data_IF_545242312215
#
_entry.id   IF_545242312215
#
_cell.length_a   1.000
_cell.length_b   1.000
_cell.length_c   1.000
_cell.angle_alpha   90.00
_cell.angle_beta   90.00
_cell.angle_gamma   90.00
#
_symmetry.space_group_name_H-M   'P 1'
#
loop_
_entity.id
_entity.type
_entity.pdbx_description
1 polymer ?
#
# COMPACT_ATOMS: atom_id res chain seq x y z
N UNK A 1 -53.83 -14.75 23.23
CA UNK A 1 -52.66 -13.93 23.67
C UNK A 1 -52.84 -13.47 25.38
N UNK A 2 -51.88 -13.92 26.14
CA UNK A 2 -51.35 -13.09 27.15
C UNK A 2 -51.27 -12.03 27.70
N UNK A 3 -51.78 -11.47 28.30
CA UNK A 3 -51.79 -10.04 28.67
C UNK A 3 -50.50 -9.05 28.70
N UNK A 4 -49.48 -10.20 29.39
CA UNK A 4 -48.14 -9.80 29.59
C UNK A 4 -47.58 -10.04 28.52
N UNK A 5 -47.74 -10.64 27.88
CA UNK A 5 -46.88 -10.48 25.90
C UNK A 5 -46.94 -9.27 25.54
N UNK A 6 -48.37 -8.71 25.32
CA UNK A 6 -48.97 -7.13 25.06
C UNK A 6 -47.84 -6.84 25.72
N UNK A 7 -47.78 -6.28 27.08
CA UNK A 7 -47.20 -5.62 28.19
C UNK A 7 -45.76 -6.03 27.69
N UNK A 8 -45.06 -6.90 27.11
CA UNK A 8 -43.74 -6.93 26.64
C UNK A 8 -43.50 -5.87 25.36
N UNK A 9 -44.35 -6.01 24.49
CA UNK A 9 -44.15 -5.76 23.19
C UNK A 9 -44.49 -4.06 23.42
N UNK A 10 -45.42 -3.83 23.92
CA UNK A 10 -45.59 -2.50 24.38
C UNK A 10 -44.33 -1.89 24.84
N UNK A 11 -43.32 -2.23 26.18
CA UNK A 11 -42.58 -1.52 26.71
C UNK A 11 -41.05 -1.67 25.55
N UNK A 12 -41.37 -2.33 24.71
CA UNK A 12 -39.76 -3.06 23.93
C UNK A 12 -40.44 -1.71 22.86
N UNK A 13 -41.13 -1.44 22.41
CA UNK A 13 -41.62 -0.62 21.24
C UNK A 13 -41.26 0.90 21.71
N UNK A 14 -41.44 1.37 22.99
CA UNK A 14 -41.60 2.22 23.99
C UNK A 14 -40.07 2.80 24.29
N UNK A 15 -39.06 1.62 24.63
CA UNK A 15 -37.67 1.88 24.86
C UNK A 15 -37.04 1.90 23.14
N UNK A 16 -37.51 1.21 22.08
CA UNK A 16 -37.15 1.69 20.75
C UNK A 16 -37.32 3.26 20.22
N UNK A 17 -38.40 3.34 20.72
CA UNK A 17 -38.82 4.79 20.28
C UNK A 17 -38.26 5.86 21.21
N UNK A 18 -38.04 5.63 22.28
CA UNK A 18 -37.21 6.05 23.17
C UNK A 18 -35.46 6.76 22.43
N UNK A 19 -34.92 5.49 21.85
CA UNK A 19 -33.55 5.29 21.62
C UNK A 19 -33.66 6.17 20.13
N UNK A 20 -34.46 6.15 19.63
CA UNK A 20 -34.49 6.94 18.43
C UNK A 20 -34.69 8.38 18.76
N UNK A 21 -35.47 8.18 19.57
CA UNK A 21 -35.92 10.23 19.82
C UNK A 21 -34.36 10.30 20.25
N UNK A 22 -33.65 10.35 20.92
CA UNK A 22 -32.21 9.93 21.99
C UNK A 22 -31.51 10.44 20.14
N UNK A 23 -31.79 9.71 19.59
CA UNK A 23 -30.32 9.79 18.51
C UNK A 23 -31.18 10.94 17.53
N UNK A 24 -32.04 11.10 17.40
CA UNK A 24 -31.83 12.46 16.66
C UNK A 24 -32.13 13.52 17.11
N UNK A 25 -32.36 13.24 18.61
CA UNK A 25 -32.18 14.91 19.34
C UNK A 25 -30.84 15.06 19.08
N UNK A 26 -29.65 14.03 19.23
CA UNK A 26 -28.39 14.24 19.16
C UNK A 26 -27.69 14.30 17.97
N UNK A 27 -28.74 14.72 17.09
CA UNK A 27 -28.22 15.69 15.63
C UNK A 27 -27.86 14.04 14.76
N UNK A 28 -28.23 12.58 15.20
CA UNK A 28 -28.36 12.04 14.22
C UNK A 28 -28.77 11.53 12.99
N UNK A 29 -29.79 12.54 12.54
CA UNK A 29 -29.75 12.74 11.03
C UNK A 29 -29.41 13.73 10.29
N UNK A 30 -28.48 14.42 11.72
CA UNK A 30 -27.86 15.31 10.55
C UNK A 30 -26.67 14.83 10.12
N UNK A 31 -26.63 14.12 9.71
CA UNK A 31 -25.17 12.97 8.66
C UNK A 31 -25.10 13.67 6.85
N UNK A 32 -23.80 14.74 7.19
CA UNK A 32 -23.39 15.22 6.35
C UNK A 32 -22.25 14.22 5.81
N UNK A 33 -22.54 13.45 4.30
CA UNK A 33 -21.39 12.83 4.03
C UNK A 33 -20.28 13.81 4.01
N UNK A 34 -18.97 13.36 4.03
CA UNK A 34 -17.71 14.36 4.44
C UNK A 34 -17.75 14.09 2.44
N UNK A 35 -17.26 14.98 2.24
CA UNK A 35 -16.88 14.63 0.79
C UNK A 35 -15.26 14.21 1.31
N UNK A 36 -15.23 13.20 -0.13
CA UNK A 36 -13.93 12.47 -0.12
C UNK A 36 -12.95 13.38 -0.17
N UNK A 37 -11.90 13.03 0.69
CA UNK A 37 -10.57 13.68 0.47
C UNK A 37 -9.99 13.83 -1.59
N UNK A 38 -9.98 15.12 -1.03
CA UNK A 38 -8.95 15.41 -2.86
C UNK A 38 -7.64 14.35 -3.26
N UNK A 39 -7.79 13.67 -3.93
CA UNK A 39 -6.51 13.12 -4.23
C UNK A 39 -5.34 13.55 -4.59
N UNK A 40 -4.98 14.77 -5.53
CA UNK A 40 -4.64 15.36 -5.97
C UNK A 40 -3.56 16.45 -5.18
N UNK A 41 -4.28 16.37 -4.06
CA UNK A 41 -3.57 17.27 -2.84
C UNK A 41 -2.65 16.66 -2.13
N UNK A 42 -1.73 17.03 -1.85
CA UNK A 42 -0.30 16.68 -1.05
C UNK A 42 -0.45 16.67 0.56
N UNK A 43 -0.81 15.68 1.00
CA UNK A 43 -0.94 15.79 2.61
C UNK A 43 0.15 15.51 3.31
N UNK A 44 1.76 15.47 3.03
CA UNK A 44 2.79 15.98 3.43
C UNK A 44 3.10 14.83 4.33
N UNK A 45 2.46 13.39 4.08
CA UNK A 45 2.95 12.30 5.00
C UNK A 45 4.53 12.17 5.45
N UNK A 46 4.88 12.02 6.71
CA UNK A 46 6.07 11.70 6.62
C UNK A 46 6.17 10.28 7.09
N UNK A 47 7.08 9.13 6.26
CA UNK A 47 7.37 8.04 6.51
C UNK A 47 8.35 8.25 7.87
N UNK A 48 7.85 6.82 8.60
CA UNK A 48 8.79 6.66 9.51
C UNK A 48 10.10 5.55 9.21
N UNK A 49 10.73 5.62 10.36
CA UNK A 49 11.57 4.86 10.12
C UNK A 49 11.75 3.18 10.24
N UNK A 50 10.40 2.74 10.39
CA UNK A 50 10.23 1.52 10.24
C UNK A 50 9.91 0.77 8.73
N UNK A 51 9.76 -0.47 8.80
CA UNK A 51 9.48 -0.88 7.68
C UNK A 51 7.94 -0.86 7.42
N UNK A 52 7.02 -0.83 8.48
CA UNK A 52 5.32 -1.16 8.59
C UNK A 52 5.07 0.35 7.67
N UNK A 53 5.44 1.12 8.51
CA UNK A 53 4.91 2.63 8.40
C UNK A 53 5.33 3.20 7.35
N UNK A 54 6.89 2.85 6.42
CA UNK A 54 7.24 3.23 5.43
C UNK A 54 5.73 2.51 4.43
N UNK A 55 5.83 1.33 4.17
CA UNK A 55 4.83 0.21 3.43
C UNK A 55 3.40 1.11 3.34
N UNK A 56 2.83 1.80 4.77
CA UNK A 56 1.84 2.66 4.40
C UNK A 56 1.83 4.06 3.75
N UNK A 57 3.23 4.18 4.38
CA UNK A 57 3.41 6.00 3.27
C UNK A 57 3.28 5.61 2.29
N UNK A 58 4.04 4.50 1.33
CA UNK A 58 3.84 4.17 -0.17
C UNK A 58 2.97 3.88 -0.84
N UNK A 59 2.47 3.05 0.34
CA UNK A 59 1.13 2.65 -0.57
C UNK A 59 -0.20 3.95 -0.29
N UNK A 60 -0.54 4.62 0.75
CA UNK A 60 -1.25 5.62 0.74
C UNK A 60 -0.72 6.91 -0.35
N UNK A 61 0.44 7.00 -0.31
CA UNK A 61 0.76 8.44 -1.62
C UNK A 61 0.44 7.86 -2.69
N UNK A 62 0.87 6.39 -3.17
CA UNK A 62 1.06 6.01 -4.28
C UNK A 62 -0.75 5.65 -4.78
N UNK A 63 -1.60 5.18 -4.04
CA UNK A 63 -3.24 5.20 -4.15
C UNK A 63 -3.34 6.95 -4.29
N UNK A 64 -3.48 7.57 -3.91
CA UNK A 64 -3.52 8.98 -4.14
C UNK A 64 -3.40 9.42 -5.25
N UNK A 65 -1.87 9.48 -5.99
CA UNK A 65 -1.78 9.30 -7.30
C UNK A 65 -2.35 8.52 -8.33
N UNK A 66 -2.37 7.26 -7.89
CA UNK A 66 -3.10 6.55 -8.86
C UNK A 66 -4.65 7.01 -9.00
N UNK A 67 -5.04 7.29 -8.02
CA UNK A 67 -6.75 7.96 -7.82
C UNK A 67 -7.10 9.23 -8.69
N UNK A 68 -5.75 10.24 -8.41
CA UNK A 68 -5.56 11.53 -9.32
C UNK A 68 -5.27 11.24 -10.43
N UNK A 69 -4.66 10.16 -11.00
CA UNK A 69 -4.48 10.38 -12.64
C UNK A 69 -5.55 9.54 -13.06
N UNK A 70 -6.37 8.76 -12.51
CA UNK A 70 -7.94 8.10 -13.09
C UNK A 70 -8.85 9.19 -12.83
N UNK A 71 -8.76 10.64 -12.06
CA UNK A 71 -9.72 11.01 -11.90
C UNK A 71 -10.88 10.77 -11.01
N UNK A 72 -10.65 10.01 -9.81
CA UNK A 72 -11.60 9.34 -9.04
C UNK A 72 -11.18 9.39 -7.25
N UNK A 73 -12.18 9.42 -6.48
CA UNK A 73 -11.94 9.49 -4.92
C UNK A 73 -10.94 8.48 -4.76
N UNK A 74 -10.01 8.53 -3.80
CA UNK A 74 -9.17 6.97 -3.32
C UNK A 74 -10.22 6.02 -2.59
N UNK A 75 -10.98 6.80 -2.04
CA UNK A 75 -12.38 5.79 -1.55
C UNK A 75 -12.39 4.78 -2.54
N UNK A 76 -13.21 5.30 -3.53
CA UNK A 76 -13.54 5.29 -5.08
C UNK A 76 -13.03 3.62 -5.62
N UNK A 77 -11.47 3.82 -5.71
CA UNK A 77 -10.25 3.14 -5.83
C UNK A 77 -10.36 2.05 -5.26
N UNK A 78 -10.38 2.49 -3.96
CA UNK A 78 -10.59 0.97 -2.51
C UNK A 78 -11.25 0.51 -2.70
N UNK A 79 -12.59 1.10 -2.87
CA UNK A 79 -13.38 0.22 -2.61
C UNK A 79 -13.94 -0.59 -4.31
N UNK A 80 -13.43 -0.40 -5.07
CA UNK A 80 -12.96 -1.57 -6.35
C UNK A 80 -11.81 -2.15 -6.44
N UNK A 81 -10.88 -2.02 -5.62
CA UNK A 81 -9.90 -3.10 -5.97
C UNK A 81 -9.78 -4.47 -5.45
N UNK A 82 -11.26 -4.76 -4.21
CA UNK A 82 -10.68 -6.50 -3.78
C UNK A 82 -12.11 -7.36 -4.54
N UNK A 83 -12.54 -6.43 -5.87
CA UNK A 83 -13.41 -6.92 -6.22
C UNK A 83 -13.32 -7.10 -8.01
N UNK A 84 -13.54 -8.12 -8.43
CA UNK A 84 -12.92 -7.96 -10.25
C UNK A 84 -14.02 -7.09 -11.12
N UNK A 85 -15.41 -7.31 -10.70
CA UNK A 85 -16.47 -6.89 -11.13
C UNK A 85 -16.70 -5.41 -10.89
N UNK A 86 -16.50 -4.93 -9.47
CA UNK A 86 -15.81 -3.42 -9.69
C UNK A 86 -14.81 -2.64 -9.68
N UNK A 87 -13.56 -3.46 -10.23
CA UNK A 87 -12.54 -3.16 -11.08
C UNK A 87 -13.07 -3.12 -12.63
N UNK A 88 -13.74 -3.77 -12.96
CA UNK A 88 -14.28 -3.62 -13.84
C UNK A 88 -15.37 -2.34 -14.88
N UNK A 89 -16.17 -2.38 -13.49
CA UNK A 89 -16.58 -1.23 -13.88
C UNK A 89 -15.95 -0.13 -13.41
N UNK A 90 -15.52 0.07 -12.55
CA UNK A 90 -14.21 1.45 -12.64
C UNK A 90 -13.75 1.56 -13.19
N UNK A 91 -12.68 0.67 -14.07
CA UNK A 91 -11.85 1.20 -15.47
C UNK A 91 -13.15 1.60 -16.18
N UNK A 92 -14.35 0.92 -16.73
CA UNK A 92 -15.54 1.86 -17.28
C UNK A 92 -15.61 2.96 -17.28
N UNK A 93 -15.72 3.26 -16.25
CA UNK A 93 -16.25 4.50 -15.04
C UNK A 93 -14.91 5.84 -15.92
N UNK A 94 -14.21 5.06 -15.90
CA UNK A 94 -12.82 5.87 -15.72
C UNK A 94 -12.33 5.95 -17.51
N UNK A 95 -12.76 5.39 -18.28
CA UNK A 95 -12.43 5.13 -19.55
C UNK A 95 -11.22 4.17 -19.55
N UNK A 96 -11.23 3.27 -18.85
CA UNK A 96 -9.56 2.46 -18.91
C UNK A 96 -10.20 0.84 -19.04
N UNK A 97 -9.05 0.07 -19.79
CA UNK A 97 -9.45 -1.05 -19.44
C UNK A 97 -8.52 -1.70 -17.82
N UNK A 98 -8.37 -2.62 -17.48
CA UNK A 98 -7.59 -3.10 -16.48
C UNK A 98 -6.87 -3.28 -16.13
N UNK A 99 -5.76 -3.60 -17.77
CA UNK A 99 -4.37 -3.41 -16.93
C UNK A 99 -3.95 -2.42 -17.81
N UNK A 100 -4.95 -0.72 -17.84
CA UNK A 100 -4.63 0.90 -17.39
C UNK A 100 -4.55 0.64 -16.15
N UNK A 101 -5.98 0.24 -15.72
CA UNK A 101 -6.35 0.67 -13.91
C UNK A 101 -5.09 -0.04 -12.93
N UNK A 102 -4.13 -1.42 -13.47
CA UNK A 102 -3.37 -1.78 -12.57
C UNK A 102 -1.84 -0.94 -12.26
N UNK A 103 -1.89 -0.15 -14.17
CA UNK A 103 -0.74 0.40 -14.48
C UNK A 103 -0.80 1.77 -13.60
N UNK A 104 -2.08 2.47 -13.51
CA UNK A 104 -2.37 3.47 -13.09
C UNK A 104 -1.92 3.54 -11.37
N UNK A 105 -1.92 2.28 -10.94
CA UNK A 105 -2.00 1.93 -9.58
C UNK A 105 -0.20 1.58 -9.32
N UNK A 106 0.24 0.86 -10.12
CA UNK A 106 1.74 0.61 -10.41
C UNK A 106 2.48 2.25 -10.63
N UNK A 107 2.28 3.16 -11.73
CA UNK A 107 2.86 4.21 -11.67
C UNK A 107 2.47 5.13 -10.85
N UNK A 108 1.06 5.01 -10.06
CA UNK A 108 0.86 5.69 -8.65
C UNK A 108 2.25 5.52 -7.30
N UNK A 109 2.48 3.84 -7.27
CA UNK A 109 3.35 3.42 -6.32
C UNK A 109 4.23 3.72 -6.65
N UNK A 110 5.51 3.86 -7.86
CA UNK A 110 6.77 4.67 -8.15
C UNK A 110 6.67 5.50 -8.09
N UNK A 111 5.27 6.79 -8.35
CA UNK A 111 5.53 7.79 -8.01
C UNK A 111 5.41 8.00 -6.59
N UNK A 112 4.69 7.29 -5.73
CA UNK A 112 5.27 7.22 -4.11
C UNK A 112 6.61 7.19 -3.58
N UNK A 113 6.96 6.20 -3.77
CA UNK A 113 8.20 6.18 -4.18
C UNK A 113 8.88 7.51 -4.19
N UNK A 114 8.90 7.81 -5.35
CA UNK A 114 9.73 9.21 -6.21
C UNK A 114 9.86 10.09 -4.88
N UNK A 115 8.68 10.05 -4.74
CA UNK A 115 8.11 11.78 -3.99
C UNK A 115 8.84 11.63 -2.50
N UNK A 116 8.74 10.79 -2.02
CA UNK A 116 9.68 9.92 -0.49
C UNK A 116 10.95 9.95 -0.51
N UNK A 117 11.56 9.89 -1.83
CA UNK A 117 13.04 9.70 -2.02
C UNK A 117 13.57 11.61 -2.43
N UNK A 118 12.67 12.21 -3.08
CA UNK A 118 12.88 13.52 -3.31
C UNK A 118 12.69 14.63 -2.03
N UNK A 119 11.96 13.80 -1.16
CA UNK A 119 11.42 14.62 0.08
C UNK A 119 12.88 14.21 1.31
N UNK A 120 13.78 13.16 0.76
CA UNK A 120 14.51 12.90 1.88
C UNK A 120 14.05 12.08 2.73
N UNK A 121 12.88 11.25 2.87
CA UNK A 121 12.18 10.23 4.00
C UNK A 121 12.33 9.09 4.17
N UNK A 122 13.03 8.78 2.46
CA UNK A 122 12.99 7.00 2.46
C UNK A 122 13.90 6.92 3.70
N UNK A 123 13.89 5.98 4.55
CA UNK A 123 15.09 5.41 5.70
C UNK A 123 15.89 4.20 4.71
N UNK A 124 17.25 4.64 5.73
CA UNK A 124 18.11 3.81 4.61
C UNK A 124 17.94 2.10 4.57
N UNK A 125 18.38 1.53 3.64
CA UNK A 125 18.22 -0.25 3.88
C UNK A 125 18.65 -0.69 5.02
N UNK A 126 20.07 -0.42 5.33
CA UNK A 126 20.85 -0.94 7.11
C UNK A 126 19.50 -0.49 8.15
N UNK A 127 18.69 0.13 7.98
CA UNK A 127 18.19 0.70 9.18
C UNK A 127 16.42 -0.12 9.35
N UNK A 128 16.60 -0.37 8.09
CA UNK A 128 15.40 -1.72 7.88
C UNK A 128 15.64 -3.32 7.98
N UNK A 129 17.06 -3.26 7.94
CA UNK A 129 17.53 -4.57 7.78
C UNK A 129 16.84 -5.48 8.59
N UNK A 130 16.68 -5.37 10.37
CA UNK A 130 17.00 -5.60 11.36
C UNK A 130 15.29 -6.39 11.29
N UNK A 131 14.51 -5.21 10.74
CA UNK A 131 12.99 -5.89 10.42
C UNK A 131 12.97 -6.92 9.82
N UNK A 132 13.19 -6.52 8.50
CA UNK A 132 13.33 -7.58 7.69
C UNK A 132 13.79 -9.09 7.60
N UNK A 133 15.20 -9.18 8.45
CA UNK A 133 15.84 -10.10 9.19
C UNK A 133 14.95 -10.84 9.96
N UNK A 134 14.31 -10.40 10.77
CA UNK A 134 13.18 -11.04 11.83
C UNK A 134 12.33 -12.06 10.66
N UNK A 135 11.37 -11.43 9.34
CA UNK A 135 10.78 -11.99 8.43
C UNK A 135 11.46 -12.71 7.72
N UNK A 136 12.77 -12.70 7.07
CA UNK A 136 13.20 -13.65 6.61
C UNK A 136 14.12 -15.15 7.41
N UNK A 137 13.73 -15.00 8.36
CA UNK A 137 14.33 -16.00 9.60
C UNK A 137 16.13 -16.00 9.68
N UNK A 138 16.20 -15.15 8.63
CA UNK A 138 18.07 -14.61 9.04
C UNK A 138 18.87 -14.12 10.63
N UNK A 139 18.91 -15.05 10.74
CA UNK A 139 20.18 -14.41 12.05
C UNK A 139 20.08 -13.18 11.71
N UNK A 140 19.97 -12.34 13.16
CA UNK A 140 20.83 -11.25 13.03
C UNK A 140 22.49 -11.15 13.30
N UNK A 141 22.85 -11.93 13.79
CA UNK A 141 24.16 -12.36 13.96
C UNK A 141 25.25 -11.94 12.50
N UNK A 142 24.85 -12.65 11.64
CA UNK A 142 25.04 -12.41 9.98
C UNK A 142 25.07 -10.88 9.91
N UNK A 143 24.22 -10.33 10.28
CA UNK A 143 23.97 -8.88 9.45
C UNK A 143 24.84 -7.94 9.74
N UNK A 144 25.01 -7.87 10.94
CA UNK A 144 25.92 -6.94 11.78
C UNK A 144 27.68 -7.71 11.03
N UNK A 145 28.03 -8.27 10.00
CA UNK A 145 29.00 -8.56 9.77
C UNK A 145 29.30 -7.59 8.60
N UNK A 146 28.14 -7.04 7.94
CA UNK A 146 28.32 -6.35 6.51
C UNK A 146 28.35 -4.73 7.29
N UNK A 147 29.43 -3.79 6.79
CA UNK A 147 29.13 -2.36 6.96
C UNK A 147 27.88 -1.72 6.69
N UNK A 148 26.63 -1.15 7.38
CA UNK A 148 25.81 -0.24 6.79
C UNK A 148 25.90 0.75 5.66
N UNK A 149 27.09 1.38 5.49
CA UNK A 149 27.62 2.16 4.30
C UNK A 149 27.62 1.55 3.41
N UNK A 150 28.01 -0.01 3.34
CA UNK A 150 27.94 -0.57 1.91
C UNK A 150 26.92 -1.03 1.72
N UNK A 151 26.46 -1.59 2.59
CA UNK A 151 24.36 -1.78 2.11
C UNK A 151 24.11 -0.42 1.81
N UNK A 152 23.89 0.68 2.41
CA UNK A 152 23.06 1.80 2.00
C UNK A 152 23.68 1.74 0.25
N UNK A 153 25.31 2.19 -0.12
CA UNK A 153 25.33 2.49 -1.11
C UNK A 153 25.41 1.16 -2.66
N UNK A 154 25.33 -0.27 -2.47
CA UNK A 154 25.06 -1.04 -2.93
C UNK A 154 23.14 -1.03 -3.03
N UNK A 155 22.35 -0.72 -2.38
CA UNK A 155 21.25 -0.91 -2.06
C UNK A 155 19.80 0.08 -1.33
N UNK A 156 20.68 1.60 -2.55
CA UNK A 156 19.36 2.59 -1.78
C UNK A 156 18.28 2.25 -2.31
N UNK A 157 17.60 2.91 -1.31
CA UNK A 157 16.07 2.03 -0.76
C UNK A 157 15.19 2.19 -1.75
N UNK A 158 15.08 3.50 -2.65
CA UNK A 158 14.77 3.74 -3.47
C UNK A 158 14.93 3.03 -5.09
N UNK A 159 16.11 2.82 -5.53
CA UNK A 159 16.57 2.00 -6.28
C UNK A 159 15.56 0.66 -5.99
N UNK A 160 15.99 0.13 -4.96
CA UNK A 160 15.49 -1.57 -4.68
C UNK A 160 13.85 -1.54 -4.59
N UNK A 161 13.37 -0.29 -3.75
CA UNK A 161 11.50 -0.15 -4.00
C UNK A 161 11.21 -0.26 -5.37
N UNK A 162 11.86 0.67 -6.21
CA UNK A 162 11.59 0.87 -7.81
C UNK A 162 12.18 -0.36 -8.55
N UNK A 163 12.72 -1.07 -8.33
CA UNK A 163 13.31 -2.35 -9.23
C UNK A 163 11.92 -3.40 -8.28
N UNK A 164 11.91 -3.83 -7.54
CA UNK A 164 10.62 -4.35 -6.61
C UNK A 164 9.10 -4.37 -7.42
N UNK A 165 8.83 -2.93 -7.64
CA UNK A 165 7.59 -2.37 -7.99
C UNK A 165 7.26 -2.67 -9.65
N UNK A 166 8.63 -2.61 -10.11
CA UNK A 166 9.07 -3.45 -11.66
C UNK A 166 8.55 -5.03 -11.77
N UNK A 167 9.01 -5.65 -11.44
CA UNK A 167 8.74 -7.25 -10.89
C UNK A 167 7.56 -7.76 -10.67
N UNK A 168 6.56 -6.54 -9.90
CA UNK A 168 5.43 -7.14 -9.19
C UNK A 168 4.41 -6.99 -10.39
N UNK A 169 3.64 -8.00 -10.97
CA UNK A 169 2.33 -7.72 -11.82
C UNK A 169 0.96 -7.94 -10.60
N UNK A 170 0.78 -6.33 -10.66
CA UNK A 170 -0.25 -5.80 -10.04
C UNK A 170 -2.02 -6.46 -10.30
N UNK A 171 -1.81 -6.97 -11.35
CA UNK A 171 -3.40 -8.13 -11.80
C UNK A 171 -3.18 -8.77 -10.86
N UNK A 172 -2.19 -9.73 -10.62
CA UNK A 172 -1.68 -10.95 -9.82
C UNK A 172 -1.97 -10.88 -8.43
N UNK A 173 -1.27 -9.30 -8.05
CA UNK A 173 -1.54 -8.95 -6.33
C UNK A 173 -3.28 -8.78 -6.22
N UNK A 174 -4.13 -8.36 -7.25
CA UNK A 174 -5.01 -7.33 -6.94
C UNK A 174 -5.98 -8.78 -7.24
N UNK A 175 -5.69 -9.73 -8.16
CA UNK A 175 -6.80 -11.25 -7.50
C UNK A 175 -6.43 -11.72 -6.70
N UNK A 176 -4.97 -11.74 -6.01
CA UNK A 176 -5.36 -12.45 -4.38
C UNK A 176 -5.55 -11.55 -3.01
N UNK A 177 -5.96 -10.42 -3.30
CA UNK A 177 -6.48 -9.69 -1.91
C UNK A 177 -6.90 -10.37 -1.07
N UNK A 178 -8.10 -11.21 -1.67
CA UNK A 178 -9.01 -11.99 -0.26
C UNK A 178 -8.38 -13.55 -0.21
N UNK A 179 -7.04 -13.70 -0.42
CA UNK A 179 -6.08 -14.69 -0.14
C UNK A 179 -4.86 -13.96 0.20
N UNK A 180 -4.44 -14.03 1.78
CA UNK A 180 -3.29 -13.30 2.29
C UNK A 180 -2.37 -14.28 1.91
N UNK A 181 -2.39 -15.62 2.02
CA UNK A 181 -1.24 -16.78 1.72
C UNK A 181 -0.62 -16.76 0.31
N UNK A 182 -1.41 -16.47 -0.44
CA UNK A 182 -1.00 -16.29 -1.69
C UNK A 182 0.14 -14.78 -2.51
N UNK A 183 -0.46 -14.14 -1.54
CA UNK A 183 0.56 -12.29 -1.95
C UNK A 183 1.78 -12.55 -1.10
N UNK A 184 1.74 -13.01 -0.27
CA UNK A 184 3.20 -13.01 0.42
C UNK A 184 4.21 -13.33 -0.42
N UNK A 185 4.23 -14.75 -0.81
CA UNK A 185 5.76 -15.24 -1.79
C UNK A 185 5.60 -14.65 -2.68
N UNK A 186 4.50 -13.99 -3.43
CA UNK A 186 4.98 -12.95 -4.62
C UNK A 186 5.80 -11.29 -4.04
N UNK A 187 5.06 -11.01 -3.08
CA UNK A 187 5.63 -9.59 -2.69
C UNK A 187 7.07 -10.02 -2.21
N UNK A 188 7.23 -11.15 -1.34
CA UNK A 188 9.05 -11.89 -1.22
C UNK A 188 9.57 -11.89 -2.05
N UNK A 189 9.33 -12.15 -3.39
CA UNK A 189 9.77 -13.04 -4.18
C UNK A 189 10.35 -11.28 -5.27
N UNK A 190 9.36 -10.94 -5.22
CA UNK A 190 9.67 -9.31 -5.96
C UNK A 190 10.63 -8.70 -5.57
N UNK A 191 10.72 -8.20 -4.15
CA UNK A 191 11.47 -8.19 -2.97
C UNK A 191 12.86 -8.12 -2.84
N UNK A 192 13.14 -9.37 -2.78
CA UNK A 192 14.35 -10.19 -2.97
C UNK A 192 15.06 -9.98 -4.60
N UNK A 193 14.43 -10.35 -5.83
CA UNK A 193 14.62 -9.96 -7.01
C UNK A 193 15.21 -8.33 -7.41
N UNK A 194 14.26 -7.20 -6.83
CA UNK A 194 14.27 -6.36 -6.60
C UNK A 194 15.53 -5.80 -6.11
N UNK A 195 15.99 -6.15 -5.18
CA UNK A 195 17.49 -6.34 -4.04
C UNK A 195 18.44 -6.26 -4.80
N UNK A 196 18.53 -7.47 -5.73
CA UNK A 196 19.13 -8.66 -5.79
C UNK A 196 19.81 -8.06 -7.01
N UNK A 197 18.82 -7.55 -8.14
CA UNK A 197 18.79 -6.45 -9.64
C UNK A 197 19.75 -5.04 -9.15
N UNK A 198 19.00 -4.77 -8.37
CA UNK A 198 19.77 -3.41 -7.72
C UNK A 198 20.96 -3.10 -7.31
N UNK A 199 21.67 -4.17 -6.17
CA UNK A 199 23.29 -4.23 -6.16
C UNK A 199 23.48 -4.98 -7.38
N UNK A 200 23.26 -5.68 -8.41
CA UNK A 200 23.54 -6.04 -9.61
C UNK A 200 24.06 -5.11 -10.03
N UNK A 201 23.46 -3.82 -10.42
CA UNK A 201 23.14 -2.94 -10.98
C UNK A 201 24.66 -1.46 -10.43
N UNK A 202 24.28 -1.83 -9.50
CA UNK A 202 25.43 -0.59 -8.49
C UNK A 202 27.15 -1.34 -8.31
N UNK A 203 27.25 -2.55 -8.22
CA UNK A 203 28.30 -3.60 -9.12
C UNK A 203 28.80 -3.41 -10.13
N UNK A 204 27.76 -3.37 -11.34
CA UNK A 204 27.97 -3.16 -12.60
C UNK A 204 28.53 -1.87 -13.00
N UNK A 205 27.98 -0.63 -12.04
CA UNK A 205 28.51 0.46 -12.33
C UNK A 205 30.01 0.96 -11.71
N UNK A 206 30.00 0.43 -10.71
CA UNK A 206 31.42 0.21 -9.93
C UNK A 206 32.53 -0.52 -9.96
N UNK A 207 32.07 -1.19 -11.46
CA UNK A 207 33.39 -2.21 -11.79
C UNK A 207 33.91 -1.26 -13.82
N UNK A 208 35.14 -1.80 -13.48
CA UNK A 208 35.72 -1.18 -14.41
C UNK A 208 34.97 -2.52 -15.91
N UNK A 209 35.26 -1.47 -17.36
CA UNK A 209 34.73 -2.31 -18.53
C UNK A 209 34.80 -4.02 -18.83
N UNK A 210 36.35 -4.40 -18.35
CA UNK A 210 36.93 -5.96 -18.76
C UNK A 210 35.35 -6.47 -17.59
N UNK A 211 35.66 -6.73 -16.44
CA UNK A 211 34.67 -7.28 -15.49
C UNK A 211 33.27 -6.99 -15.60
N UNK A 212 32.69 -6.09 -16.34
CA UNK A 212 31.35 -6.28 -16.42
C UNK A 212 30.78 -6.84 -16.97
N UNK A 213 31.60 -7.74 -17.83
CA UNK A 213 31.03 -8.92 -19.01
C UNK A 213 30.91 -10.20 -17.99
N UNK A 214 30.99 -10.14 -16.79
CA UNK A 214 31.04 -11.28 -15.92
C UNK A 214 30.09 -11.31 -15.03
N UNK A 215 29.12 -10.02 -14.80
CA UNK A 215 28.08 -9.89 -14.23
C UNK A 215 26.80 -10.64 -15.03
N UNK A 216 27.02 -10.52 -16.32
CA UNK A 216 25.32 -10.68 -16.73
C UNK A 216 25.36 -12.06 -17.31
#
# INVERSE_FOLDING_TARGET
MSSRGFALIAVALVLCGGLLWVQLAAGGADFVPQRAADPCQDRGRTSTNDLEGLAETIVLTGLDEAACTLGVSRERLLLALPSEADRAELARETGTDERGLARAIKDGLSTGVDRLDKAGQLPKVSTLLPSIADQLGISSSLIGLIPDRLVDELLPTAGVLHRSLDKIDVNTVLAGLDDPGSLEPTLRDALVHGATDEAKRQLKDALPGPLQRLLD
#
